data_IF_667124857773
#
_entry.id   IF_667124857773
#
_cell.length_a   1.000
_cell.length_b   1.000
_cell.length_c   1.000
_cell.angle_alpha   90.00
_cell.angle_beta   90.00
_cell.angle_gamma   90.00
#
_symmetry.space_group_name_H-M   'P 1'
#
loop_
_entity.id
_entity.type
_entity.pdbx_description
1 polymer ?
#
# COMPACT_ATOMS: atom_id res chain seq x y z
N UNK A 1 -0.76 -3.53 -2.82
CA UNK A 1 -1.98 -2.39 -1.79
C UNK A 1 -2.92 -1.61 -2.77
N UNK A 2 -1.73 -0.63 -2.97
CA UNK A 2 -1.60 0.06 -4.70
C UNK A 2 -2.47 -0.96 -5.57
N UNK A 3 -2.53 -1.93 -5.76
CA UNK A 3 -3.15 -2.65 -7.06
C UNK A 3 -4.35 -2.49 -6.87
N UNK A 4 -5.33 -3.04 -5.78
CA UNK A 4 -6.22 -3.88 -5.26
C UNK A 4 -7.23 -1.82 -4.82
N UNK A 5 -6.38 -0.96 -4.89
CA UNK A 5 -7.01 0.06 -5.01
C UNK A 5 -7.54 0.46 -6.42
N UNK A 6 -5.88 0.31 -7.48
CA UNK A 6 -6.58 0.15 -8.87
C UNK A 6 -7.52 0.01 -9.26
N UNK A 7 -7.58 -0.90 -8.84
CA UNK A 7 -8.93 -1.76 -9.55
C UNK A 7 -10.52 -2.00 -8.69
N UNK A 8 -9.70 -1.44 -7.26
CA UNK A 8 -11.39 -0.68 -6.67
C UNK A 8 -11.97 0.85 -7.39
N UNK A 9 -10.78 1.44 -7.78
CA UNK A 9 -11.10 3.11 -8.17
C UNK A 9 -11.53 2.34 -9.53
N UNK A 10 -11.23 2.01 -10.76
CA UNK A 10 -11.34 1.15 -11.45
C UNK A 10 -13.27 1.01 -11.46
N UNK A 11 -12.78 -0.49 -11.18
CA UNK A 11 -14.90 -0.52 -10.77
C UNK A 11 -15.36 0.07 -10.32
N UNK A 12 -15.43 1.07 -9.08
CA UNK A 12 -16.30 2.26 -8.84
C UNK A 12 -16.57 3.19 -10.17
N UNK A 13 -15.49 3.50 -11.31
CA UNK A 13 -15.09 4.76 -12.11
C UNK A 13 -16.35 3.91 -13.65
N UNK A 14 -16.07 2.65 -13.73
CA UNK A 14 -17.03 1.93 -15.07
C UNK A 14 -18.45 1.56 -14.43
N UNK A 15 -18.61 0.89 -13.24
CA UNK A 15 -19.83 -0.01 -12.18
C UNK A 15 -20.63 1.37 -11.28
N UNK A 16 -20.42 2.30 -11.05
CA UNK A 16 -20.67 2.99 -9.75
C UNK A 16 -22.04 3.63 -9.41
N UNK A 17 -22.84 3.25 -11.09
CA UNK A 17 -24.52 3.27 -11.38
C UNK A 17 -24.68 2.50 -10.65
N UNK A 18 -24.61 1.10 -10.47
CA UNK A 18 -24.97 -0.41 -10.15
C UNK A 18 -24.90 -0.14 -8.19
N UNK A 19 -23.85 -0.09 -7.90
CA UNK A 19 -23.46 -0.29 -6.45
C UNK A 19 -23.97 1.10 -5.70
N UNK A 20 -25.31 1.16 -6.15
CA UNK A 20 -25.75 2.87 -5.24
C UNK A 20 -25.85 2.67 -4.02
N UNK A 21 -26.18 2.25 -2.81
CA UNK A 21 -25.89 2.00 -1.78
C UNK A 21 -24.70 1.54 -1.27
N UNK A 22 -23.67 1.26 -1.80
CA UNK A 22 -21.79 0.73 -1.41
C UNK A 22 -21.25 1.73 -1.95
N UNK A 23 -21.76 2.85 -2.85
CA UNK A 23 -21.02 3.46 -3.68
C UNK A 23 -20.13 4.35 -2.43
N UNK A 24 -20.68 4.77 -1.32
CA UNK A 24 -19.93 6.16 -0.70
C UNK A 24 -19.09 5.16 0.28
N UNK A 25 -19.48 3.84 0.64
CA UNK A 25 -18.40 3.04 1.37
C UNK A 25 -16.84 2.67 0.27
N UNK A 26 -17.14 2.64 -1.03
CA UNK A 26 -16.08 2.29 -1.98
C UNK A 26 -15.22 3.57 -1.72
N UNK A 27 -15.86 5.25 -2.12
CA UNK A 27 -14.97 6.34 -1.75
C UNK A 27 -14.47 6.37 -0.67
N UNK A 28 -15.12 5.89 0.42
CA UNK A 28 -13.96 6.05 1.89
C UNK A 28 -12.75 4.71 1.81
N UNK A 29 -13.07 3.65 1.15
CA UNK A 29 -12.34 2.61 0.91
C UNK A 29 -11.01 2.91 0.65
N UNK A 30 -11.44 3.57 -1.16
CA UNK A 30 -10.14 4.23 -2.26
C UNK A 30 -9.54 5.56 -1.26
N UNK A 31 -10.23 6.60 -0.61
CA UNK A 31 -10.18 7.78 -0.21
C UNK A 31 -8.79 6.88 1.06
N UNK A 32 -8.59 6.56 2.03
CA UNK A 32 -8.28 5.59 2.92
C UNK A 32 -7.06 4.92 2.72
N UNK A 33 -6.99 4.47 1.08
CA UNK A 33 -5.97 3.65 0.50
C UNK A 33 -4.64 4.84 -0.49
N UNK A 34 -5.84 6.09 -0.87
CA UNK A 34 -4.84 7.07 -1.30
C UNK A 34 -4.17 8.16 -0.37
N UNK A 35 -4.94 8.17 0.65
CA UNK A 35 -4.39 9.29 1.51
C UNK A 35 -2.29 7.87 2.50
N UNK A 36 -3.13 7.02 2.95
CA UNK A 36 -2.03 6.27 2.66
C UNK A 36 -0.59 5.88 1.36
N UNK A 37 -0.89 5.99 0.23
CA UNK A 37 -0.18 6.06 -0.93
C UNK A 37 0.11 7.68 -0.76
N UNK A 38 -0.25 8.22 -0.40
CA UNK A 38 0.32 9.92 -0.36
C UNK A 38 1.46 10.13 0.76
N UNK A 39 0.74 9.60 1.90
CA UNK A 39 2.07 9.40 2.82
C UNK A 39 3.26 8.90 2.61
N UNK A 40 3.52 7.75 2.00
CA UNK A 40 4.29 6.75 1.13
C UNK A 40 4.70 7.48 0.03
N UNK A 41 4.66 8.18 -0.36
CA UNK A 41 5.44 9.11 -1.74
C UNK A 41 5.41 10.96 -1.19
N UNK A 42 5.69 11.18 -0.40
CA UNK A 42 5.38 12.34 0.46
C UNK A 42 6.67 12.79 -0.01
N UNK A 43 7.71 12.12 -0.20
CA UNK A 43 9.19 12.45 -0.25
C UNK A 43 9.70 12.63 -1.47
N UNK A 44 10.11 13.38 -2.62
CA UNK A 44 10.46 13.13 -3.84
C UNK A 44 11.30 12.38 -4.31
N UNK A 45 11.55 11.49 -5.04
CA UNK A 45 12.82 10.28 -5.27
C UNK A 45 12.67 9.12 -4.03
N UNK A 46 11.78 9.21 -3.44
CA UNK A 46 11.34 7.86 -2.24
C UNK A 46 10.31 7.50 -2.36
N UNK A 47 10.32 6.55 -2.24
CA UNK A 47 9.05 5.36 -1.90
C UNK A 47 8.89 4.69 -0.87
N UNK A 48 8.16 4.95 0.59
CA UNK A 48 7.84 4.04 1.48
C UNK A 48 7.24 2.65 1.19
N UNK A 49 7.57 1.51 0.94
CA UNK A 49 6.87 0.24 0.54
C UNK A 49 7.49 -0.51 1.77
N UNK A 50 6.27 -1.84 2.17
CA UNK A 50 6.46 -2.64 3.36
C UNK A 50 7.28 -3.84 2.14
N UNK A 51 8.20 -3.71 2.08
CA UNK A 51 8.72 -5.16 1.11
C UNK A 51 8.67 -6.31 2.29
N UNK A 52 7.93 -7.44 1.17
CA UNK A 52 8.19 -8.89 1.77
C UNK A 52 9.74 -9.03 1.98
N UNK A 53 10.11 -9.09 2.92
CA UNK A 53 11.41 -9.58 3.37
C UNK A 53 12.37 -10.80 2.17
N UNK A 54 11.59 -11.10 0.54
CA UNK A 54 12.14 -12.22 0.38
C UNK A 54 13.43 -11.49 -0.25
N UNK A 55 13.63 -10.35 -0.43
CA UNK A 55 14.89 -9.74 -1.68
C UNK A 55 16.21 -9.07 -0.83
N UNK A 56 16.06 -8.88 0.82
CA UNK A 56 17.23 -8.51 1.15
C UNK A 56 17.54 -8.73 2.62
N UNK A 57 16.52 -8.78 3.98
CA UNK A 57 16.36 -9.39 5.06
C UNK A 57 15.16 -10.13 5.74
N UNK A 58 15.45 -11.18 5.75
CA UNK A 58 14.15 -12.17 6.39
C UNK A 58 14.18 -11.73 8.00
N UNK A 59 13.14 -11.29 8.14
CA UNK A 59 13.32 -10.37 9.63
C UNK A 59 11.94 -9.77 9.83
N UNK A 60 11.26 -9.14 9.37
CA UNK A 60 10.11 -8.28 9.73
C UNK A 60 8.56 -9.26 9.33
N UNK A 61 8.14 -9.92 8.47
CA UNK A 61 7.32 -10.32 7.74
C UNK A 61 7.23 -11.74 9.09
N UNK A 62 8.00 -12.19 9.29
CA UNK A 62 8.14 -13.45 10.23
C UNK A 62 7.71 -13.13 11.86
N UNK A 63 8.17 -12.10 12.05
CA UNK A 63 8.04 -11.70 13.57
C UNK A 63 6.65 -11.14 13.44
N UNK A 64 5.87 -10.62 12.14
CA UNK A 64 4.79 -9.72 12.28
C UNK A 64 3.76 -10.97 12.05
N UNK A 65 4.44 -12.23 11.53
CA UNK A 65 3.38 -13.75 11.51
C UNK A 65 3.31 -14.20 12.46
N UNK A 66 4.51 -13.97 13.86
CA UNK A 66 4.72 -15.17 14.45
C UNK A 66 3.81 -14.70 16.01
N UNK A 67 3.49 -13.23 15.53
CA UNK A 67 2.27 -12.37 16.44
C UNK A 67 0.97 -12.88 16.18
N UNK A 68 0.42 -13.27 17.72
CA UNK A 68 -0.59 -13.28 17.31
C UNK A 68 -1.49 -12.87 18.37
N UNK A 69 -1.48 -11.51 17.84
CA UNK A 69 -2.46 -10.40 19.14
C UNK A 69 -2.93 -9.29 17.94
N UNK A 70 -4.10 -8.67 18.88
CA UNK A 70 -4.67 -7.65 18.50
C UNK A 70 -3.94 -6.06 17.38
N UNK A 71 -3.92 -6.00 16.73
CA UNK A 71 -3.05 -4.96 15.65
C UNK A 71 -2.94 -3.88 16.70
N UNK A 72 -3.94 -3.18 17.86
CA UNK A 72 -3.38 -2.24 18.57
C UNK A 72 -2.60 -2.89 20.23
N UNK A 73 -2.49 -4.21 20.14
CA UNK A 73 -1.93 -4.22 21.46
C UNK A 73 -0.25 -5.03 20.38
N UNK A 74 0.22 -4.47 19.22
CA UNK A 74 1.62 -4.55 18.88
C UNK A 74 2.70 -3.96 19.27
N UNK A 75 3.47 -4.94 19.69
CA UNK A 75 4.57 -4.65 20.36
C UNK A 75 5.80 -5.54 19.33
N UNK A 76 5.48 -5.69 18.45
CA UNK A 76 7.04 -6.48 17.33
C UNK A 76 7.24 -5.31 16.57
N UNK A 77 8.57 -5.31 16.57
CA UNK A 77 9.14 -4.16 15.33
C UNK A 77 8.39 -4.12 14.03
N UNK A 78 7.80 -3.35 13.66
CA UNK A 78 7.63 -3.00 11.87
C UNK A 78 8.72 -2.22 11.45
N UNK A 79 9.67 -2.66 10.48
CA UNK A 79 10.44 -1.87 9.92
C UNK A 79 9.54 -0.66 8.76
N UNK A 80 10.22 0.12 8.68
CA UNK A 80 9.89 1.06 6.96
C UNK A 80 11.20 0.86 6.27
N UNK A 81 10.78 0.56 5.18
CA UNK A 81 11.87 0.08 4.04
C UNK A 81 11.52 1.39 2.84
N UNK A 82 12.33 1.89 2.33
CA UNK A 82 12.51 2.79 0.62
C UNK A 82 13.22 2.24 -0.30
N UNK A 83 12.33 2.60 -1.27
CA UNK A 83 12.97 2.46 -2.60
C UNK A 83 13.34 4.22 -2.66
N UNK A 84 14.71 4.09 -3.64
CA UNK A 84 15.04 5.34 -3.55
C UNK A 84 15.96 5.25 -5.21
N UNK A 85 16.75 6.50 -5.32
CA UNK A 85 18.02 5.98 -6.59
C UNK A 85 19.12 5.18 -6.15
N UNK A 86 19.23 4.85 -5.26
CA UNK A 86 20.23 3.65 -4.95
C UNK A 86 19.95 2.68 -4.50
N UNK A 87 18.38 2.36 -4.32
CA UNK A 87 17.81 1.03 -3.96
C UNK A 87 16.90 1.13 -5.07
N UNK A 88 16.61 1.07 -6.44
CA UNK A 88 16.07 0.92 -7.62
C UNK A 88 15.03 -0.42 -6.94
N UNK A 89 13.85 -0.33 -7.33
CA UNK A 89 12.91 -1.70 -7.74
C UNK A 89 12.06 -1.61 -8.85
N UNK A 90 11.79 -2.52 -9.78
CA UNK A 90 11.10 -2.14 -10.85
C UNK A 90 9.45 -2.06 -10.82
N UNK A 91 8.89 -2.81 -10.15
CA UNK A 91 7.32 -2.62 -9.73
C UNK A 91 7.03 -1.27 -8.91
N UNK A 92 7.67 -0.40 -8.26
CA UNK A 92 7.11 0.80 -8.11
C UNK A 92 6.93 2.03 -9.27
N UNK A 93 7.71 1.32 -10.23
CA UNK A 93 8.13 2.29 -11.42
C UNK A 93 6.61 2.61 -12.28
N UNK A 94 6.17 1.28 -12.31
CA UNK A 94 4.65 1.27 -13.38
C UNK A 94 3.62 2.15 -12.93
N UNK A 95 3.43 2.95 -11.56
CA UNK A 95 2.51 4.12 -10.82
C UNK A 95 3.02 5.16 -11.65
N UNK A 96 4.26 5.41 -11.98
CA UNK A 96 4.94 6.87 -12.11
C UNK A 96 5.21 7.24 -13.61
N UNK A 97 4.54 6.03 -14.28
CA UNK A 97 4.57 6.32 -16.07
C UNK A 97 3.51 6.72 -16.77
N UNK A 98 2.41 7.53 -15.66
CA UNK A 98 0.81 7.91 -16.36
C UNK A 98 1.04 9.77 -15.55
N UNK A 99 2.52 9.57 -16.10
CA UNK A 99 2.76 11.43 -16.24
C UNK A 99 3.64 11.69 -17.18
#
# INVERSE_FOLDING_TARGET
MDFTTTMLTWGVLEFGGLIKSELQNAKEAFHWATDYLLKATAHPGTIYVQVLASVRRIGDANKDRACWERPEDMDTPRSLFKIDKNNPTLAATLILVTK
#
